data_IF_926459461571
#
_entry.id   IF_926459461571
#
_cell.length_a   1.000
_cell.length_b   1.000
_cell.length_c   1.000
_cell.angle_alpha   90.00
_cell.angle_beta   90.00
_cell.angle_gamma   90.00
#
_symmetry.space_group_name_H-M   'P 1'
#
loop_
_entity.id
_entity.type
_entity.pdbx_description
1 polymer ?
#
# COMPACT_ATOMS: atom_id res chain seq x y z
N UNK A 1 -14.30 -9.06 10.58
CA UNK A 1 -13.67 -8.31 10.01
C UNK A 1 -14.08 -6.57 10.50
N UNK A 2 -13.08 -6.55 9.97
CA UNK A 2 -12.92 -4.64 10.00
C UNK A 2 -12.19 -4.15 8.90
N UNK A 3 -12.16 -2.63 8.90
CA UNK A 3 -11.21 -2.30 7.45
C UNK A 3 -10.19 -1.64 9.00
N UNK A 4 -9.26 -1.82 7.79
CA UNK A 4 -7.81 -1.47 8.09
C UNK A 4 -7.28 -0.46 7.58
N UNK A 5 -7.02 0.62 7.90
CA UNK A 5 -6.10 1.44 6.83
C UNK A 5 -4.56 1.87 7.38
N UNK A 6 -3.71 1.75 6.31
CA UNK A 6 -2.01 1.66 6.69
C UNK A 6 -1.81 2.73 5.77
N UNK A 7 -0.94 3.27 6.58
CA UNK A 7 -0.75 4.36 5.99
C UNK A 7 1.22 4.23 6.04
N UNK A 8 1.59 4.55 5.17
CA UNK A 8 3.05 4.15 5.44
C UNK A 8 3.57 5.44 4.38
N UNK A 9 5.14 5.68 4.47
CA UNK A 9 6.40 7.13 3.99
C UNK A 9 7.15 5.88 3.27
N UNK A 10 7.52 6.49 2.32
CA UNK A 10 9.02 5.91 1.58
C UNK A 10 10.08 6.58 2.39
N UNK A 11 10.87 6.00 2.78
CA UNK A 11 12.45 6.19 3.44
C UNK A 11 13.41 6.75 2.64
N UNK A 12 13.54 8.39 2.81
CA UNK A 12 14.24 8.79 2.10
C UNK A 12 15.58 8.46 0.91
N UNK A 13 15.86 8.11 -0.08
CA UNK A 13 16.80 7.54 -0.58
C UNK A 13 16.22 6.15 -1.10
N UNK A 14 14.92 5.95 -0.88
CA UNK A 14 14.80 4.36 -1.46
C UNK A 14 13.92 4.57 -2.83
N UNK A 15 13.81 5.50 -3.80
CA UNK A 15 13.33 5.79 -4.77
C UNK A 15 14.15 4.91 -6.09
N UNK A 16 15.11 3.93 -5.93
CA UNK A 16 15.88 2.84 -6.53
C UNK A 16 15.59 1.63 -6.33
N UNK A 17 15.53 0.93 -4.92
CA UNK A 17 15.11 -0.36 -4.20
C UNK A 17 13.48 -0.16 -4.88
N UNK A 18 12.71 0.47 -4.32
CA UNK A 18 11.24 0.69 -4.82
C UNK A 18 10.99 0.85 -5.92
N UNK A 19 11.51 1.32 -6.81
CA UNK A 19 11.47 1.10 -8.52
C UNK A 19 11.46 -0.37 -8.86
N UNK A 20 12.36 -0.89 -8.28
CA UNK A 20 13.08 -2.69 -8.78
C UNK A 20 11.36 -3.36 -7.95
N UNK A 21 11.17 -3.10 -7.08
CA UNK A 21 10.27 -3.62 -6.39
C UNK A 21 8.29 -3.75 -6.78
N UNK A 22 8.60 -2.40 -7.26
CA UNK A 22 7.13 -1.82 -7.62
C UNK A 22 6.09 -2.44 -8.73
N UNK A 23 6.59 -3.40 -9.32
CA UNK A 23 6.10 -4.29 -10.50
C UNK A 23 5.27 -5.70 -9.68
N UNK A 24 6.39 -5.98 -9.08
CA UNK A 24 5.79 -7.16 -8.08
C UNK A 24 4.94 -6.77 -6.91
N UNK A 25 5.44 -5.59 -5.94
CA UNK A 25 4.27 -5.25 -5.13
C UNK A 25 2.44 -4.63 -5.80
N UNK A 26 2.70 -4.44 -7.01
CA UNK A 26 1.42 -3.96 -7.83
C UNK A 26 0.81 -5.06 -7.94
N UNK A 27 1.43 -6.37 -8.93
CA UNK A 27 0.51 -7.45 -8.80
C UNK A 27 0.11 -8.47 -7.64
N UNK A 28 0.76 -8.02 -6.91
CA UNK A 28 0.18 -8.63 -5.28
C UNK A 28 -0.92 -7.96 -4.63
N UNK A 29 -0.65 -6.42 -4.57
CA UNK A 29 -2.03 -5.86 -4.24
C UNK A 29 -3.33 -6.15 -5.04
N UNK A 30 -3.14 -6.60 -6.45
CA UNK A 30 -4.44 -6.62 -7.61
C UNK A 30 -5.01 -7.87 -7.14
N UNK A 31 -3.95 -9.05 -6.78
CA UNK A 31 -4.72 -10.52 -6.44
C UNK A 31 -5.39 -10.14 -5.00
N UNK A 32 -4.91 -9.24 -4.10
CA UNK A 32 -5.61 -8.85 -3.01
C UNK A 32 -6.58 -8.29 -3.29
N UNK A 33 -6.98 -7.33 -4.10
CA UNK A 33 -8.32 -6.96 -4.85
C UNK A 33 -9.31 -7.62 -5.32
N UNK A 34 -8.72 -8.79 -6.19
CA UNK A 34 -9.68 -9.51 -7.17
C UNK A 34 -9.92 -10.33 -5.63
N UNK A 35 -9.51 -10.91 -4.86
CA UNK A 35 -9.92 -11.20 -3.91
C UNK A 35 -10.85 -10.75 -2.85
N UNK A 36 -10.90 -9.38 -2.61
CA UNK A 36 -12.15 -8.25 -2.11
C UNK A 36 -11.10 -8.17 -0.91
N UNK A 37 -9.59 -8.30 -0.71
CA UNK A 37 -9.22 -7.89 0.69
C UNK A 37 -8.98 -6.68 0.90
N UNK A 38 -8.68 -6.07 -0.27
CA UNK A 38 -8.49 -4.60 -0.84
C UNK A 38 -9.10 -3.95 -1.46
N UNK A 39 -9.49 -2.90 -0.74
CA UNK A 39 -10.45 -2.18 -0.90
C UNK A 39 -10.32 -0.50 -2.04
N UNK A 40 -9.03 -0.10 -1.26
CA UNK A 40 -8.47 1.28 -1.54
C UNK A 40 -6.69 0.76 -1.55
N UNK A 41 -6.23 1.28 -2.85
CA UNK A 41 -4.99 1.45 -2.82
C UNK A 41 -4.49 2.49 -3.74
N UNK A 42 -3.63 3.84 -3.32
CA UNK A 42 -2.90 4.99 -4.08
C UNK A 42 -2.14 5.50 -3.51
N UNK A 43 -1.31 6.57 -4.08
CA UNK A 43 -0.88 7.86 -3.34
C UNK A 43 -1.42 8.59 -2.23
N UNK A 44 -0.83 8.61 -1.10
CA UNK A 44 -1.01 9.43 -0.25
C UNK A 44 0.22 10.70 0.08
N UNK A 45 -0.42 11.67 -0.45
CA UNK A 45 0.69 12.90 -0.03
C UNK A 45 0.63 13.77 1.51
N UNK A 46 1.46 13.64 2.30
CA UNK A 46 1.37 13.31 3.92
C UNK A 46 2.25 14.55 4.44
N UNK A 47 2.35 15.03 5.28
CA UNK A 47 3.94 16.15 6.02
C UNK A 47 4.67 15.28 6.24
N UNK A 48 4.83 13.67 6.77
CA UNK A 48 5.63 12.90 6.64
C UNK A 48 6.42 12.29 5.31
N UNK A 49 5.85 12.65 4.38
CA UNK A 49 6.80 12.98 2.44
C UNK A 49 5.39 11.68 1.52
N UNK A 50 6.39 11.47 0.66
CA UNK A 50 5.52 10.39 -0.55
C UNK A 50 5.71 9.29 0.32
N UNK A 51 3.87 9.05 -0.13
CA UNK A 51 3.48 7.16 0.15
C UNK A 51 2.48 6.95 -0.17
N UNK A 52 1.66 6.06 0.68
CA UNK A 52 0.18 5.52 0.51
C UNK A 52 -0.34 5.42 1.32
N UNK A 53 -1.50 4.99 0.54
CA UNK A 53 -2.36 4.31 1.91
C UNK A 53 -3.49 3.33 0.92
N UNK A 54 -3.32 2.62 1.79
CA UNK A 54 -4.23 0.59 1.21
C UNK A 54 -5.46 0.99 2.70
N UNK A 55 -6.54 0.77 2.19
CA UNK A 55 -8.03 0.18 2.69
C UNK A 55 -7.58 -1.32 2.74
N UNK A 56 -7.60 -2.44 4.16
CA UNK A 56 -7.75 -3.39 3.78
C UNK A 56 -8.86 -3.99 5.11
N UNK A 57 -9.65 -5.03 4.39
CA UNK A 57 -10.59 -5.94 5.29
C UNK A 57 -9.89 -6.87 5.60
N UNK A 58 -9.69 -6.71 6.89
CA UNK A 58 -9.01 -8.55 7.70
C UNK A 58 -9.85 -8.71 8.83
N UNK A 59 -9.76 -9.86 9.60
CA UNK A 59 -9.67 -10.34 11.01
C UNK A 59 -9.46 -9.31 12.45
N UNK A 60 -7.89 -9.02 11.65
CA UNK A 60 -7.10 -8.38 13.02
C UNK A 60 -5.83 -7.16 12.18
N UNK A 61 -5.85 -5.86 13.18
CA UNK A 61 -4.42 -5.79 12.64
C UNK A 61 -3.67 -6.60 12.57
#
# INVERSE_FOLDING_TARGET
MALFAVVYAYPAGSEAPRDTHRPAHRAYLGELADRGHLLVSGPLSNPAGEGGLLVLRADSA
#
